data_IF_210549574116
#
_entry.id   IF_210549574116
#
_cell.length_a   1.000
_cell.length_b   1.000
_cell.length_c   1.000
_cell.angle_alpha   90.00
_cell.angle_beta   90.00
_cell.angle_gamma   90.00
#
_symmetry.space_group_name_H-M   'P 1'
#
loop_
_entity.id
_entity.type
_entity.pdbx_description
1 polymer ?
#
# COMPACT_ATOMS: atom_id res chain seq x y z
N UNK A 1 10.52 17.08 -9.61
CA UNK A 1 10.13 17.12 -8.38
C UNK A 1 10.47 15.66 -7.00
N UNK A 2 11.80 16.28 -6.61
CA UNK A 2 11.95 15.17 -5.07
C UNK A 2 13.69 14.75 -5.62
N UNK A 3 13.98 14.46 -7.03
CA UNK A 3 14.90 13.79 -7.27
C UNK A 3 16.55 14.33 -7.68
N UNK A 4 16.77 15.65 -6.75
CA UNK A 4 18.29 16.10 -6.72
C UNK A 4 19.53 15.16 -6.75
N UNK A 5 19.30 14.05 -6.24
CA UNK A 5 20.36 13.06 -6.39
C UNK A 5 19.72 11.60 -7.19
N UNK A 6 21.04 11.04 -8.00
CA UNK A 6 20.20 9.89 -9.24
C UNK A 6 20.52 9.06 -8.23
N UNK A 7 19.47 8.25 -8.16
CA UNK A 7 18.83 6.78 -7.79
C UNK A 7 19.49 6.03 -8.54
N UNK A 8 20.62 4.91 -8.01
CA UNK A 8 20.65 3.90 -8.94
C UNK A 8 19.58 2.79 -9.64
N UNK A 9 19.73 2.48 -10.29
CA UNK A 9 19.02 1.76 -11.23
C UNK A 9 18.68 0.32 -10.56
N UNK A 10 19.34 -0.46 -10.09
CA UNK A 10 19.13 -1.27 -9.12
C UNK A 10 18.10 -1.01 -7.95
N UNK A 11 18.08 -0.15 -7.43
CA UNK A 11 17.07 0.90 -6.57
C UNK A 11 15.83 0.63 -7.04
N UNK A 12 15.62 1.54 -8.34
CA UNK A 12 14.49 1.66 -9.08
C UNK A 12 13.55 0.36 -9.32
N UNK A 13 14.56 -0.56 -9.74
CA UNK A 13 14.45 -1.93 -10.26
C UNK A 13 13.82 -2.83 -9.30
N UNK A 14 14.38 -2.47 -8.00
CA UNK A 14 14.06 -3.55 -7.12
C UNK A 14 12.67 -3.12 -6.23
N UNK A 15 12.95 -1.57 -5.85
CA UNK A 15 11.31 -0.35 -5.89
C UNK A 15 10.16 -1.01 -6.45
N UNK A 16 10.42 -1.62 -7.88
CA UNK A 16 8.85 -2.07 -8.85
C UNK A 16 8.81 -3.31 -8.62
N UNK A 17 9.77 -3.97 -7.96
CA UNK A 17 9.11 -5.59 -7.63
C UNK A 17 8.82 -5.92 -6.70
N UNK A 18 9.24 -4.64 -5.36
CA UNK A 18 8.65 -4.81 -4.09
C UNK A 18 7.01 -4.26 -4.24
N UNK A 19 6.42 -3.15 -4.76
CA UNK A 19 5.70 -2.41 -5.33
C UNK A 19 4.57 -3.51 -6.53
N UNK A 20 5.12 -4.73 -6.69
CA UNK A 20 4.59 -5.57 -8.18
C UNK A 20 4.48 -5.09 -9.06
N UNK A 21 5.04 -4.27 -9.30
CA UNK A 21 4.59 -3.42 -11.05
C UNK A 21 5.80 -2.97 -12.07
N UNK A 22 6.48 -4.36 -11.83
CA UNK A 22 7.69 -4.58 -12.39
C UNK A 22 7.71 -4.64 -13.97
N UNK A 23 6.84 -5.74 -13.80
CA UNK A 23 6.55 -6.19 -14.96
C UNK A 23 5.34 -5.54 -16.06
N UNK A 24 5.01 -4.81 -15.45
CA UNK A 24 3.85 -4.27 -16.36
C UNK A 24 4.94 -2.74 -16.61
N UNK A 25 5.76 -2.45 -16.36
CA UNK A 25 6.95 -1.52 -16.51
C UNK A 25 8.07 -2.38 -17.90
N UNK A 26 8.20 -3.24 -17.47
CA UNK A 26 8.95 -3.76 -18.54
C UNK A 26 8.39 -4.16 -19.84
N UNK A 27 6.95 -4.26 -19.96
CA UNK A 27 5.86 -4.16 -21.00
C UNK A 27 5.99 -3.04 -21.77
N UNK A 28 6.08 -2.13 -21.29
CA UNK A 28 5.72 -0.75 -22.15
C UNK A 28 7.26 -0.62 -22.86
N UNK A 29 6.30 0.19 -23.78
CA UNK A 29 7.29 0.56 -25.17
C UNK A 29 8.82 0.73 -24.85
N UNK A 30 9.06 1.54 -23.61
CA UNK A 30 10.48 2.13 -23.42
C UNK A 30 11.15 1.49 -22.14
N UNK A 31 10.10 0.70 -21.10
CA UNK A 31 10.54 0.11 -20.23
C UNK A 31 10.29 1.33 -19.33
N UNK A 32 11.35 1.11 -18.46
CA UNK A 32 11.53 2.67 -17.45
C UNK A 32 11.53 4.13 -18.08
N UNK A 33 11.81 4.38 -19.17
CA UNK A 33 12.10 5.16 -19.85
C UNK A 33 10.35 6.27 -20.38
N UNK A 34 9.71 5.06 -20.51
CA UNK A 34 8.17 5.56 -21.26
C UNK A 34 7.79 6.51 -20.38
N UNK A 35 7.25 7.75 -21.60
CA UNK A 35 6.50 8.70 -20.64
C UNK A 35 5.45 8.30 -20.51
N UNK A 36 4.73 8.89 -18.98
CA UNK A 36 3.55 8.60 -18.68
C UNK A 36 2.61 9.92 -19.18
N UNK A 37 1.47 9.97 -19.18
CA UNK A 37 -0.04 10.97 -19.07
C UNK A 37 -0.29 11.01 -20.49
N UNK A 38 -0.77 12.20 -20.75
CA UNK A 38 -1.83 12.54 -22.32
C UNK A 38 -1.09 12.02 -23.04
N UNK A 39 0.34 12.12 -23.31
CA UNK A 39 0.94 12.10 -24.51
C UNK A 39 1.73 10.67 -25.02
N UNK A 40 1.63 9.43 -23.61
CA UNK A 40 2.00 8.61 -23.40
C UNK A 40 1.47 7.79 -22.99
N UNK A 41 1.63 6.47 -22.42
CA UNK A 41 1.44 5.40 -21.95
C UNK A 41 0.16 5.72 -20.81
N UNK A 42 -1.06 5.43 -21.33
CA UNK A 42 -2.67 5.41 -20.14
C UNK A 42 -2.30 4.24 -19.25
N UNK A 43 -1.96 4.54 -17.99
CA UNK A 43 -2.10 3.60 -16.63
C UNK A 43 -3.28 3.36 -16.10
N UNK A 44 -3.76 2.42 -15.55
CA UNK A 44 -4.51 2.11 -14.85
C UNK A 44 -5.10 2.85 -13.40
N UNK A 45 -5.84 2.86 -13.00
CA UNK A 45 -5.90 3.01 -11.54
C UNK A 45 -4.64 2.52 -10.34
N UNK A 46 -4.62 1.04 -10.53
CA UNK A 46 -4.08 -0.08 -9.54
C UNK A 46 -2.54 0.37 -9.97
N UNK A 47 -2.06 0.60 -11.57
CA UNK A 47 -0.87 0.83 -11.81
C UNK A 47 -0.24 2.29 -11.38
N UNK A 48 -1.52 2.88 -11.45
CA UNK A 48 -0.74 4.23 -11.22
C UNK A 48 -0.57 4.55 -9.63
N UNK A 49 -1.28 3.62 -9.04
CA UNK A 49 -1.41 3.43 -7.27
C UNK A 49 0.28 2.98 -7.45
N UNK A 50 0.38 1.30 -7.84
CA UNK A 50 2.12 0.88 -8.05
C UNK A 50 2.86 1.74 -7.61
N UNK A 51 2.79 2.20 -8.90
CA UNK A 51 4.18 3.09 -9.44
C UNK A 51 4.04 4.22 -8.14
N UNK A 52 3.44 5.15 -7.70
CA UNK A 52 3.52 6.09 -6.51
C UNK A 52 4.42 5.28 -5.68
N UNK A 53 3.95 3.94 -5.19
CA UNK A 53 4.02 3.25 -4.17
C UNK A 53 5.51 3.21 -4.36
N UNK A 54 6.24 2.36 -5.75
CA UNK A 54 7.69 2.28 -6.10
C UNK A 54 8.56 3.27 -6.27
N UNK A 55 8.07 4.67 -6.41
CA UNK A 55 8.68 5.72 -6.52
C UNK A 55 9.20 6.19 -4.64
N UNK A 56 7.95 6.05 -3.74
CA UNK A 56 7.84 6.50 -2.29
C UNK A 56 9.29 5.36 -2.09
N UNK A 57 9.29 4.02 -2.43
CA UNK A 57 10.19 3.19 -1.99
C UNK A 57 11.53 3.58 -2.23
N UNK A 58 11.91 3.62 -3.62
CA UNK A 58 12.65 4.36 -4.31
C UNK A 58 13.15 5.72 -3.87
N UNK A 59 12.68 6.00 -2.82
CA UNK A 59 13.53 7.49 -2.35
C UNK A 59 14.44 6.94 -1.04
N UNK A 60 13.94 6.13 -0.22
CA UNK A 60 14.99 5.18 0.56
C UNK A 60 14.95 5.92 1.78
N UNK A 61 13.55 6.97 2.45
CA UNK A 61 13.62 7.36 3.61
C UNK A 61 13.47 6.97 4.91
N UNK A 62 13.47 7.40 5.98
CA UNK A 62 13.53 6.26 7.04
C UNK A 62 11.96 6.13 7.50
N UNK A 63 10.99 6.81 6.79
CA UNK A 63 9.67 7.07 7.00
C UNK A 63 9.00 6.67 5.65
N UNK A 64 7.94 5.94 5.86
CA UNK A 64 6.89 5.57 4.56
C UNK A 64 6.04 5.85 4.92
N UNK A 65 5.27 6.58 4.31
CA UNK A 65 4.14 7.21 4.86
C UNK A 65 3.08 6.51 3.29
N UNK A 66 2.11 5.68 3.48
CA UNK A 66 0.98 5.09 2.57
C UNK A 66 -0.31 5.52 2.87
N UNK A 67 -0.63 6.82 2.14
CA UNK A 67 -2.23 7.21 2.92
C UNK A 67 -3.21 6.62 1.11
N UNK A 68 -4.20 6.01 1.90
CA UNK A 68 -5.17 4.93 0.56
C UNK A 68 -4.72 4.99 -0.39
N UNK A 69 -3.28 4.31 -0.55
CA UNK A 69 -2.11 4.06 -2.00
C UNK A 69 -3.07 3.07 -2.45
N UNK A 70 -3.58 1.76 -1.85
CA UNK A 70 -3.82 0.54 -2.48
C UNK A 70 -5.52 0.21 -2.51
N UNK A 71 -5.94 1.56 -2.60
CA UNK A 71 -7.67 1.42 -2.70
C UNK A 71 -8.14 1.20 -3.70
N UNK A 72 -7.43 1.13 -4.91
CA UNK A 72 -7.29 0.43 -6.58
C UNK A 72 -6.22 -0.42 -7.08
N UNK A 73 -5.93 -1.26 -5.86
CA UNK A 73 -5.08 -2.69 -6.37
C UNK A 73 -5.70 -3.70 -5.19
N UNK A 74 -6.16 -4.60 -6.38
CA UNK A 74 -6.64 -6.20 -6.07
C UNK A 74 -6.09 -6.87 -4.80
N UNK A 75 -6.68 -7.28 -3.97
CA UNK A 75 -6.61 -8.29 -2.80
C UNK A 75 -5.35 -8.87 -2.94
N UNK A 76 -5.45 -9.80 -3.86
CA UNK A 76 -4.09 -10.26 -4.08
C UNK A 76 -2.55 -9.77 -4.32
N UNK A 77 -2.97 -8.47 -4.92
CA UNK A 77 -1.73 -7.30 -5.05
C UNK A 77 -1.32 -7.36 -3.81
N UNK A 78 -2.24 -6.11 -3.42
CA UNK A 78 -2.16 -5.66 -2.24
C UNK A 78 -1.38 -6.44 -1.13
N UNK A 79 -2.04 -7.70 -0.66
CA UNK A 79 -1.50 -8.76 0.37
C UNK A 79 0.22 -8.99 -0.22
N UNK A 80 0.56 -9.04 -1.85
CA UNK A 80 1.52 -9.52 -1.99
C UNK A 80 2.69 -8.06 -1.52
N UNK A 81 2.20 -7.00 -1.92
CA UNK A 81 2.73 -5.52 -1.24
C UNK A 81 3.73 -5.11 -0.22
N UNK A 82 2.22 -6.03 0.48
CA UNK A 82 2.35 -5.48 1.81
C UNK A 82 3.48 -6.38 2.94
N UNK A 83 3.35 -7.75 2.35
CA UNK A 83 4.37 -8.76 2.68
C UNK A 83 6.12 -8.52 2.01
N UNK A 84 6.26 -7.95 0.77
CA UNK A 84 7.14 -7.24 0.50
C UNK A 84 7.56 -6.16 1.08
N UNK A 85 7.04 -5.11 1.60
CA UNK A 85 7.32 -4.07 2.63
C UNK A 85 7.47 -4.73 3.95
N UNK A 86 7.18 -5.53 4.28
CA UNK A 86 7.06 -6.21 5.87
C UNK A 86 8.81 -6.81 5.47
N UNK A 87 9.05 -7.70 4.42
CA UNK A 87 10.49 -8.28 4.29
C UNK A 87 11.66 -7.09 4.03
N UNK A 88 11.11 -6.03 3.33
CA UNK A 88 12.20 -5.25 3.30
C UNK A 88 12.62 -4.17 4.85
N UNK A 89 11.91 -3.96 5.33
CA UNK A 89 11.57 -2.69 6.48
C UNK A 89 12.13 -2.90 7.83
N UNK A 90 13.47 -3.71 7.92
CA UNK A 90 14.00 -4.39 9.15
C UNK A 90 14.11 -3.17 9.80
N UNK A 91 14.38 -1.65 9.72
CA UNK A 91 14.35 -0.59 10.45
C UNK A 91 13.81 1.02 9.94
N UNK A 92 12.81 0.33 9.35
CA UNK A 92 12.14 1.93 8.48
C UNK A 92 10.70 1.83 9.64
N UNK A 93 9.98 2.88 9.54
CA UNK A 93 8.58 2.68 10.28
C UNK A 93 7.88 3.20 8.87
N UNK A 94 6.98 2.69 8.94
CA UNK A 94 5.93 2.81 8.15
C UNK A 94 4.25 3.16 8.52
N UNK A 95 4.02 4.04 8.38
CA UNK A 95 2.39 4.52 8.29
C UNK A 95 1.95 4.03 7.34
N UNK A 96 1.05 3.26 7.70
CA UNK A 96 -0.18 2.98 6.72
C UNK A 96 -1.74 3.38 7.30
N UNK A 97 -2.30 4.23 6.09
CA UNK A 97 -3.84 4.97 6.30
C UNK A 97 -4.66 4.12 5.14
N UNK A 98 -5.33 3.48 5.82
CA UNK A 98 -6.58 2.65 4.87
C UNK A 98 -8.21 2.10 5.80
N UNK A 99 -8.86 2.32 5.11
CA UNK A 99 -10.39 1.97 5.27
C UNK A 99 -10.62 0.88 5.44
N UNK A 100 -9.90 -0.13 4.94
CA UNK A 100 -9.54 -1.81 4.73
C UNK A 100 -8.92 -2.36 5.96
N UNK A 101 -9.43 -2.90 6.86
CA UNK A 101 -9.05 -3.99 7.99
C UNK A 101 -7.74 -5.37 6.79
N UNK A 102 -7.96 -5.28 6.25
CA UNK A 102 -7.13 -6.27 5.65
C UNK A 102 -5.95 -5.32 5.40
N UNK A 103 -5.77 -4.34 5.04
CA UNK A 103 -4.57 -3.64 4.84
C UNK A 103 -3.59 -3.20 6.14
N UNK A 104 -4.08 -3.18 7.17
CA UNK A 104 -3.48 -2.96 8.84
C UNK A 104 -3.33 -3.97 9.84
N UNK A 105 -4.49 -4.93 9.58
CA UNK A 105 -4.61 -5.83 10.40
C UNK A 105 -3.18 -6.29 10.75
N UNK A 106 -1.83 -6.99 9.73
CA UNK A 106 -1.00 -6.90 10.23
C UNK A 106 0.40 -5.98 11.07
N UNK A 107 -0.59 -4.63 11.26
CA UNK A 107 0.75 -3.52 11.93
C UNK A 107 0.22 -3.96 13.40
N UNK A 108 1.82 -3.70 14.02
CA UNK A 108 2.44 -3.67 15.55
C UNK A 108 1.28 -2.95 15.92
N UNK A 109 0.89 -1.82 15.40
CA UNK A 109 0.51 -0.64 16.09
C UNK A 109 -0.67 -0.14 15.07
N UNK A 110 -2.39 -0.35 15.81
CA UNK A 110 -3.30 0.64 14.75
C UNK A 110 -3.83 1.54 16.06
N UNK A 111 -4.49 2.43 15.17
CA UNK A 111 -4.87 3.66 15.87
C UNK A 111 -5.75 3.78 14.68
N UNK A 112 -7.15 3.65 15.53
CA UNK A 112 -8.40 4.27 15.06
C UNK A 112 -8.73 5.55 15.49
N UNK A 113 -9.14 6.38 14.28
CA UNK A 113 -9.82 8.22 14.54
C UNK A 113 -10.99 8.33 13.90
N UNK A 114 -11.33 9.00 14.96
CA UNK A 114 -12.88 9.07 14.40
C UNK A 114 -12.70 10.88 14.72
N UNK A 115 -13.37 11.65 14.28
CA UNK A 115 -13.91 13.31 14.22
C UNK A 115 -12.33 14.17 14.71
N UNK A 116 -11.48 13.56 14.10
CA UNK A 116 -9.88 13.81 14.32
C UNK A 116 -9.82 13.48 16.17
N UNK A 117 -9.92 12.51 16.44
CA UNK A 117 -9.34 12.39 17.89
C UNK A 117 -9.03 10.26 17.42
N UNK A 118 -7.83 10.14 18.48
CA UNK A 118 -7.62 9.06 18.74
C UNK A 118 -8.91 8.92 19.59
N UNK A 119 -9.64 7.15 19.25
CA UNK A 119 -10.42 6.87 19.86
C UNK A 119 -10.17 5.46 20.37
N UNK A 120 -9.62 4.57 19.66
CA UNK A 120 -9.25 3.00 20.34
C UNK A 120 -7.74 3.18 19.45
N UNK A 121 -6.78 2.42 20.15
CA UNK A 121 -5.40 1.83 19.65
C UNK A 121 -4.77 0.35 20.55
N UNK A 122 -4.28 -0.26 19.62
CA UNK A 122 -4.09 -1.61 20.13
C UNK A 122 -3.49 -2.31 18.71
N UNK A 123 -3.34 -3.36 18.61
CA UNK A 123 -2.95 -4.68 17.44
C UNK A 123 -4.09 -4.93 17.31
N UNK A 124 -4.51 -5.93 16.34
CA UNK A 124 -5.62 -6.34 15.77
C UNK A 124 -6.33 -7.42 16.73
N UNK A 125 -5.44 -8.34 17.11
CA UNK A 125 -6.30 -9.13 19.19
C UNK A 125 -6.79 -8.45 19.55
N UNK A 126 -6.04 -7.29 20.04
CA UNK A 126 -6.39 -6.54 21.13
C UNK A 126 -7.78 -5.51 21.01
N UNK A 127 -8.03 -5.02 19.90
CA UNK A 127 -8.98 -4.00 19.18
C UNK A 127 -10.09 -5.36 19.23
N UNK A 128 -10.26 -6.03 18.59
CA UNK A 128 -11.30 -7.24 18.30
C UNK A 128 -11.58 -7.72 19.76
N UNK A 129 -10.90 -7.65 20.73
CA UNK A 129 -11.68 -7.72 22.02
C UNK A 129 -12.33 -7.04 22.75
N UNK A 130 -12.38 -5.71 22.56
CA UNK A 130 -13.18 -4.12 22.58
C UNK A 130 -13.80 -3.76 21.50
N UNK A 131 -15.47 -3.51 22.53
CA UNK A 131 -16.56 -3.53 21.20
C UNK A 131 -16.77 -2.21 20.73
N UNK A 132 -15.97 -1.87 19.47
CA UNK A 132 -15.58 -0.79 19.33
C UNK A 132 -15.54 -0.41 17.96
N UNK A 133 -15.51 0.30 17.83
CA UNK A 133 -15.18 0.85 15.84
C UNK A 133 -14.11 -0.22 15.16
N UNK A 134 -13.27 -0.30 15.40
CA UNK A 134 -12.59 -1.44 14.96
C UNK A 134 -13.02 -2.67 14.82
N UNK A 135 -13.97 -3.03 15.87
CA UNK A 135 -14.63 -4.61 15.70
C UNK A 135 -15.59 -4.32 14.87
N UNK A 136 -16.50 -3.05 15.21
CA UNK A 136 -17.51 -3.25 13.91
C UNK A 136 -16.61 -3.26 12.36
N UNK A 137 -16.41 -2.25 12.29
CA UNK A 137 -15.53 -2.29 10.94
C UNK A 137 -14.90 -3.49 10.35
N UNK A 138 -14.51 -4.63 10.95
CA UNK A 138 -13.72 -5.80 10.86
C UNK A 138 -15.32 -6.75 10.42
N UNK A 139 -16.08 -6.89 11.10
CA UNK A 139 -17.20 -7.63 11.34
C UNK A 139 -17.47 -7.65 9.84
N UNK A 140 -18.16 -5.79 9.84
CA UNK A 140 -18.94 -5.44 8.24
C UNK A 140 -18.10 -6.08 7.04
N UNK A 141 -16.92 -5.74 6.64
CA UNK A 141 -15.91 -6.13 5.84
C UNK A 141 -15.57 -7.71 5.39
N UNK A 142 -15.96 -8.70 6.94
CA UNK A 142 -16.28 -10.08 6.55
C UNK A 142 -17.24 -10.51 6.35
N UNK A 143 -18.23 -9.52 6.42
CA UNK A 143 -20.16 -9.77 6.15
C UNK A 143 -20.24 -9.93 4.50
N UNK A 144 -19.57 -8.43 3.79
CA UNK A 144 -19.42 -7.88 2.50
C UNK A 144 -18.35 -9.20 2.03
N UNK A 145 -17.37 -9.19 2.24
CA UNK A 145 -16.69 -10.66 1.15
C UNK A 145 -17.38 -11.95 1.87
N UNK A 146 -17.72 -12.22 2.03
CA UNK A 146 -18.88 -13.72 2.30
C UNK A 146 -20.40 -13.44 1.46
N UNK A 147 -20.65 -12.35 1.25
CA UNK A 147 -22.28 -11.95 0.28
C UNK A 147 -21.73 -11.46 -1.03
N UNK A 148 -20.72 -11.07 -1.57
CA UNK A 148 -19.89 -10.56 -2.67
C UNK A 148 -18.90 -10.97 -3.61
N UNK A 149 -18.19 -12.27 -2.50
CA UNK A 149 -17.25 -12.62 -2.56
C UNK A 149 -17.39 -14.07 -3.51
N UNK A 150 -18.61 -14.39 -3.27
CA UNK A 150 -18.88 -15.74 -4.36
C UNK A 150 -19.27 -15.63 -5.70
N UNK A 151 -18.46 -15.24 -6.21
CA UNK A 151 -18.02 -15.47 -7.74
C UNK A 151 -16.86 -15.58 -8.34
#
# INVERSE_FOLDING_TARGET
FAFDEKIPDEQIISAAKVAEVYDNIIEFPNGFDTILGERGVTLSGGQKQRIAIARAIAKDGPILILDDSLSSVDTETEEKILNNLENMMGEKTIIIISHRISTVKNADQIIVLDNGKIIERGNHESLLKIDGLYRYLYEKQLLEVKVYGED
#
